data_IF_503876778763
#
_entry.id   IF_503876778763
#
_cell.length_a   1.000
_cell.length_b   1.000
_cell.length_c   1.000
_cell.angle_alpha   90.00
_cell.angle_beta   90.00
_cell.angle_gamma   90.00
#
_symmetry.space_group_name_H-M   'P 1'
#
loop_
_entity.id
_entity.type
_entity.pdbx_description
1 polymer ?
#
# COMPACT_ATOMS: atom_id res chain seq x y z
N UNK A 1 18.19 -2.24 5.81
CA UNK A 1 17.12 -2.56 6.41
C UNK A 1 16.16 -3.81 7.09
N UNK A 2 16.74 -4.75 8.03
CA UNK A 2 16.71 -6.16 7.94
C UNK A 2 17.46 -6.92 9.17
N UNK A 3 18.07 -5.71 9.73
CA UNK A 3 18.75 -6.83 11.11
C UNK A 3 17.74 -6.13 12.13
N UNK A 4 16.71 -5.54 12.27
CA UNK A 4 15.59 -4.97 13.33
C UNK A 4 16.48 -3.69 14.31
N UNK A 5 17.55 -3.09 13.41
CA UNK A 5 18.42 -2.23 14.04
C UNK A 5 17.85 -0.90 14.35
N UNK A 6 16.88 -0.27 13.07
CA UNK A 6 16.18 1.18 13.21
C UNK A 6 15.21 0.79 14.31
N UNK A 7 14.65 1.76 15.05
CA UNK A 7 14.19 1.76 15.65
C UNK A 7 13.00 1.89 15.50
N UNK A 8 13.00 3.00 14.56
CA UNK A 8 11.47 4.40 13.44
C UNK A 8 12.01 4.47 12.29
N UNK A 9 10.98 3.64 11.59
CA UNK A 9 11.80 4.39 9.81
C UNK A 9 10.14 4.70 9.21
N UNK A 10 10.89 6.00 8.60
CA UNK A 10 9.94 6.64 7.25
C UNK A 10 10.27 6.21 5.78
N UNK A 11 9.23 5.72 5.25
CA UNK A 11 9.21 4.79 4.40
C UNK A 11 7.15 5.38 3.66
N UNK A 12 7.28 5.19 2.25
CA UNK A 12 6.07 5.20 1.12
C UNK A 12 5.98 3.78 0.71
N UNK A 13 5.20 3.99 0.23
CA UNK A 13 4.65 2.68 -0.58
C UNK A 13 3.63 2.87 -1.84
N UNK A 14 4.04 2.51 -2.86
CA UNK A 14 2.95 3.04 -4.52
C UNK A 14 1.87 1.59 -4.79
N UNK A 15 1.93 0.35 -3.48
CA UNK A 15 1.30 -0.69 -3.59
C UNK A 15 1.69 -1.39 -5.32
N UNK A 16 2.40 -1.59 -5.65
CA UNK A 16 2.79 -1.82 -7.13
C UNK A 16 1.58 -1.97 -8.56
N UNK A 17 1.36 -0.41 -8.13
CA UNK A 17 0.15 0.17 -9.12
C UNK A 17 -1.04 -0.73 -8.80
N UNK A 18 -1.52 -1.65 -8.26
CA UNK A 18 -2.63 -2.15 -7.46
C UNK A 18 -3.56 -1.66 -6.71
N UNK A 19 -4.77 -1.09 -7.18
CA UNK A 19 -5.71 -0.66 -6.18
C UNK A 19 -6.46 -1.41 -5.16
N UNK A 20 -5.78 -2.01 -4.34
CA UNK A 20 -6.72 -3.13 -2.95
C UNK A 20 -5.60 -2.99 -1.90
N UNK A 21 -6.02 -3.12 -0.96
CA UNK A 21 -5.99 -3.34 0.59
C UNK A 21 -4.87 -4.76 0.50
N UNK A 22 -4.86 -5.78 -0.60
CA UNK A 22 -4.25 -6.78 -0.29
C UNK A 22 -2.80 -6.58 -0.76
N UNK A 23 -2.46 -5.07 -1.83
CA UNK A 23 -1.30 -4.74 -2.10
C UNK A 23 -0.63 -4.14 -1.02
N UNK A 24 -1.24 -3.74 0.60
CA UNK A 24 -0.58 -2.63 1.24
C UNK A 24 0.02 -3.40 2.64
N UNK A 25 -1.70 -4.07 3.23
CA UNK A 25 -1.60 -4.57 4.25
C UNK A 25 -0.28 -5.78 4.69
N UNK A 26 -0.79 -6.92 3.77
CA UNK A 26 0.34 -7.77 3.89
C UNK A 26 1.79 -7.70 3.65
N UNK A 27 2.11 -6.29 3.18
CA UNK A 27 3.32 -6.79 3.19
C UNK A 27 4.00 -6.28 4.22
N UNK A 28 3.35 -4.90 5.34
CA UNK A 28 3.90 -4.14 6.74
C UNK A 28 3.28 -5.16 7.54
N UNK A 29 1.79 -6.03 7.48
CA UNK A 29 1.06 -6.69 8.59
C UNK A 29 0.90 -7.88 8.28
N UNK A 30 1.34 -8.47 7.36
CA UNK A 30 0.74 -9.80 7.22
C UNK A 30 2.02 -11.09 7.35
N UNK A 31 3.03 -10.86 8.14
CA UNK A 31 3.72 -11.87 9.05
C UNK A 31 4.86 -12.35 8.22
N UNK A 32 4.44 -12.30 6.94
CA UNK A 32 5.43 -12.98 6.10
C UNK A 32 6.27 -12.32 5.29
N UNK A 33 6.43 -11.18 4.91
CA UNK A 33 6.95 -10.03 4.43
C UNK A 33 8.29 -9.50 5.38
N UNK A 34 9.49 -9.61 5.02
CA UNK A 34 10.46 -9.27 5.08
C UNK A 34 10.47 -7.23 5.58
N UNK A 35 9.38 -6.88 5.19
CA UNK A 35 8.99 -5.03 5.71
C UNK A 35 8.06 -5.24 6.54
N UNK A 36 7.72 -6.62 7.22
CA UNK A 36 6.61 -6.38 8.13
C UNK A 36 7.94 -6.40 9.27
N UNK A 37 7.60 -5.28 10.60
CA UNK A 37 8.82 -5.18 11.87
C UNK A 37 7.67 -5.30 12.65
N UNK A 38 6.20 -5.20 12.43
CA UNK A 38 5.94 -4.99 13.43
C UNK A 38 5.38 -6.39 14.17
N UNK A 39 5.05 -7.41 13.55
CA UNK A 39 4.79 -9.02 14.12
C UNK A 39 4.07 -9.10 14.73
N UNK A 40 2.85 -8.29 14.79
CA UNK A 40 1.25 -8.10 15.72
C UNK A 40 0.70 -9.21 14.64
N UNK A 41 0.55 -10.46 15.84
CA UNK A 41 -0.12 -11.81 15.40
C UNK A 41 -1.62 -11.60 14.84
N UNK A 42 -2.45 -10.60 15.87
CA UNK A 42 -3.68 -10.48 15.98
C UNK A 42 -3.65 -9.68 14.20
N UNK A 43 -2.98 -8.71 14.04
CA UNK A 43 -3.31 -8.29 12.43
C UNK A 43 -3.07 -8.71 11.90
N UNK A 44 -1.86 -9.42 11.66
CA UNK A 44 -1.62 -10.61 10.70
C UNK A 44 -2.51 -11.60 10.73
N UNK A 45 -3.88 -12.12 11.25
CA UNK A 45 -4.07 -12.75 11.28
C UNK A 45 -5.52 -12.33 10.70
N UNK A 46 -6.03 -11.11 10.85
CA UNK A 46 -7.21 -10.46 10.09
C UNK A 46 -6.61 -10.14 9.01
N UNK A 47 -5.93 -9.73 8.57
CA UNK A 47 -4.92 -9.32 6.86
C UNK A 47 -4.66 -10.59 6.33
N UNK A 48 -4.84 -11.81 6.85
CA UNK A 48 -4.67 -13.27 6.34
C UNK A 48 -5.76 -13.70 5.82
N UNK A 49 -7.14 -13.13 6.96
CA UNK A 49 -8.45 -13.89 6.63
C UNK A 49 -8.75 -12.78 5.71
N UNK A 50 -8.83 -11.40 5.58
CA UNK A 50 -9.29 -10.37 4.66
C UNK A 50 -8.62 -10.86 3.22
N UNK A 51 -7.32 -11.12 3.18
CA UNK A 51 -7.02 -11.56 1.82
C UNK A 51 -7.78 -12.63 0.84
N UNK A 52 -8.18 -13.61 2.27
CA UNK A 52 -8.85 -14.73 1.28
C UNK A 52 -10.73 -14.62 1.68
N UNK A 53 -10.65 -14.09 2.00
CA UNK A 53 -12.32 -13.33 2.06
C UNK A 53 -12.82 -12.62 0.44
N UNK A 54 -13.80 -13.13 -0.25
CA UNK A 54 -14.47 -12.56 -1.32
C UNK A 54 -15.32 -12.28 -1.28
N UNK A 55 -16.56 -12.16 -0.52
CA UNK A 55 -17.62 -11.03 0.07
C UNK A 55 -17.03 -9.54 0.17
N UNK A 56 -17.55 -8.69 -0.59
CA UNK A 56 -16.48 -7.53 -0.42
C UNK A 56 -17.04 -6.86 0.81
N UNK A 57 -18.45 -6.79 1.19
CA UNK A 57 -18.42 -6.43 2.85
C UNK A 57 -18.05 -6.85 4.16
N UNK A 58 -17.84 -8.12 3.95
CA UNK A 58 -17.27 -8.62 5.10
C UNK A 58 -15.95 -8.60 4.44
N UNK A 59 -14.71 -8.38 3.60
CA UNK A 59 -14.15 -8.24 3.07
C UNK A 59 -13.31 -6.97 4.13
N UNK A 60 -14.49 -5.90 3.31
CA UNK A 60 -14.53 -4.39 4.35
C UNK A 60 -14.25 -4.60 5.93
N UNK A 61 -15.37 -5.16 6.15
CA UNK A 61 -15.06 -5.17 7.53
C UNK A 61 -14.02 -5.97 8.21
N UNK A 62 -13.58 -6.89 7.87
CA UNK A 62 -12.44 -7.45 8.37
C UNK A 62 -11.19 -6.75 8.65
N UNK A 63 -11.01 -5.67 7.23
CA UNK A 63 -9.58 -4.94 6.99
C UNK A 63 -10.01 -3.49 7.97
N UNK A 64 -11.40 -2.87 8.12
CA UNK A 64 -11.71 -1.98 9.27
C UNK A 64 -11.23 -2.34 10.46
N UNK A 65 -11.71 -3.74 10.76
CA UNK A 65 -10.56 -4.16 12.29
C UNK A 65 -9.58 -4.21 12.59
N UNK A 66 -8.89 -4.65 11.31
CA UNK A 66 -7.23 -4.72 11.32
C UNK A 66 -6.51 -3.17 11.10
N UNK A 67 -6.88 -2.66 10.45
CA UNK A 67 -6.59 -0.90 10.65
C UNK A 67 -6.83 -0.20 11.59
N UNK A 68 -8.38 -0.51 12.42
CA UNK A 68 -8.26 -0.06 14.01
C UNK A 68 -7.44 -0.91 14.73
N UNK A 69 -6.94 -1.71 14.35
CA UNK A 69 -6.09 -2.36 15.63
C UNK A 69 -4.49 -1.68 15.61
N UNK A 70 -4.41 -1.20 13.68
CA UNK A 70 -3.32 -0.82 13.66
C UNK A 70 -2.82 0.42 14.09
N UNK A 71 -4.00 1.75 13.98
CA UNK A 71 -3.93 2.46 14.21
C UNK A 71 -4.32 2.81 16.05
N UNK A 72 -4.82 1.78 16.92
CA UNK A 72 -4.80 1.70 18.39
C UNK A 72 -3.65 1.89 18.90
N UNK A 73 -2.95 1.01 18.77
CA UNK A 73 -1.82 0.40 19.13
C UNK A 73 -0.54 1.31 18.67
N UNK A 74 -0.97 2.45 17.59
CA UNK A 74 0.38 3.05 17.31
C UNK A 74 1.38 2.37 16.57
N UNK A 75 0.71 1.09 15.70
CA UNK A 75 2.40 0.11 15.01
C UNK A 75 2.59 0.81 13.74
N UNK A 76 1.76 1.68 12.97
CA UNK A 76 2.08 2.83 12.39
C UNK A 76 1.30 4.12 12.07
N UNK A 77 2.20 5.19 11.87
CA UNK A 77 1.76 6.76 11.79
C UNK A 77 1.58 7.19 10.08
N UNK A 78 0.65 7.49 9.66
CA UNK A 78 0.01 7.84 8.28
C UNK A 78 0.90 9.61 8.59
N UNK A 79 1.54 9.44 7.45
CA UNK A 79 2.09 11.19 7.71
C UNK A 79 1.59 11.85 6.90
N UNK A 80 1.12 11.30 5.38
CA UNK A 80 1.06 12.37 4.35
C UNK A 80 0.57 11.25 3.27
N UNK A 81 -0.45 11.57 1.87
CA UNK A 81 -0.32 10.98 0.69
C UNK A 81 0.56 12.48 -0.04
N UNK A 82 0.86 11.59 -1.31
CA UNK A 82 1.38 12.71 -2.33
C UNK A 82 1.12 11.88 -3.39
N UNK A 83 1.16 13.09 -4.69
CA UNK A 83 0.71 12.76 -6.28
C UNK A 83 2.50 12.55 -6.49
N UNK A 84 2.58 12.01 -7.43
CA UNK A 84 4.06 11.39 -8.52
C UNK A 84 3.12 12.41 -9.73
N UNK A 85 4.34 13.60 -9.54
CA UNK A 85 4.47 14.24 -10.67
C UNK A 85 5.49 13.88 -11.80
N UNK A 86 4.11 14.47 -12.86
CA UNK A 86 5.21 13.86 -14.65
C UNK A 86 5.62 14.96 -15.02
N UNK A 87 6.72 15.78 -15.94
CA UNK A 87 7.26 16.79 -15.99
C UNK A 87 7.45 16.19 -17.53
N UNK A 88 6.67 16.67 -18.90
CA UNK A 88 7.02 16.56 -20.11
C UNK A 88 6.56 17.79 -21.17
N UNK A 89 6.82 17.75 -22.38
CA UNK A 89 6.93 18.72 -22.93
C UNK A 89 5.73 18.71 -23.95
N UNK A 90 4.91 20.41 -23.97
CA UNK A 90 3.76 20.45 -24.76
C UNK A 90 3.70 19.47 -25.83
N UNK A 91 4.96 19.35 -26.60
CA UNK A 91 4.30 18.71 -28.08
C UNK A 91 3.93 17.39 -27.67
N UNK A 92 4.09 17.21 -26.68
CA UNK A 92 3.73 15.32 -26.59
C UNK A 92 2.42 15.47 -25.54
N UNK A 93 1.50 14.58 -26.76
CA UNK A 93 -0.16 14.29 -25.69
C UNK A 93 0.29 12.89 -24.72
N UNK A 94 0.03 13.26 -23.68
CA UNK A 94 0.37 12.17 -22.74
C UNK A 94 -0.95 12.79 -21.00
N UNK A 95 -1.25 11.57 -21.17
CA UNK A 95 -2.38 11.48 -20.11
C UNK A 95 -2.05 11.11 -18.90
N UNK A 96 -1.69 11.14 -17.76
CA UNK A 96 -1.05 10.71 -16.35
C UNK A 96 -2.50 9.25 -15.77
N UNK A 97 -2.03 8.59 -15.11
CA UNK A 97 -2.81 7.39 -14.52
C UNK A 97 -2.48 7.59 -13.42
N UNK A 98 -4.03 7.02 -12.54
CA UNK A 98 -3.91 6.87 -11.14
C UNK A 98 -3.12 5.84 -10.42
N UNK A 99 -2.30 4.84 -11.04
CA UNK A 99 -1.94 3.62 -10.80
C UNK A 99 -0.18 3.88 -10.92
N UNK A 100 0.01 5.43 -10.91
CA UNK A 100 1.35 5.53 -11.17
C UNK A 100 2.11 4.89 -12.01
N UNK A 101 1.87 4.08 -13.23
CA UNK A 101 2.43 3.52 -14.68
C UNK A 101 2.22 4.40 -15.65
N UNK A 102 2.82 5.32 -16.45
CA UNK A 102 2.58 5.87 -17.25
C UNK A 102 3.06 4.99 -18.83
N UNK A 103 1.45 4.59 -19.15
CA UNK A 103 1.53 3.96 -20.32
C UNK A 103 1.92 5.22 -21.93
N UNK A 104 3.39 4.93 -21.77
CA UNK A 104 4.28 5.30 -23.20
C UNK A 104 3.98 4.61 -24.52
N UNK A 105 3.48 3.71 -24.42
CA UNK A 105 2.82 3.31 -26.18
C UNK A 105 1.21 3.47 -26.19
N UNK A 106 0.36 4.59 -25.68
CA UNK A 106 -0.43 5.49 -25.50
C UNK A 106 -0.23 6.78 -26.39
N UNK A 107 1.56 7.53 -26.12
CA UNK A 107 1.60 8.42 -26.02
C UNK A 107 1.72 8.95 -27.59
N UNK A 108 1.80 9.81 -27.99
CA UNK A 108 1.75 10.84 -29.61
C UNK A 108 2.14 11.88 -28.83
N UNK A 109 3.24 12.06 -30.58
CA UNK A 109 3.51 13.56 -31.18
C UNK A 109 1.74 14.47 -31.20
N UNK A 110 1.70 15.76 -30.66
CA UNK A 110 1.07 16.70 -31.18
C UNK A 110 1.24 16.73 -32.98
#
# INVERSE_FOLDING_TARGET
FGKGQVPIGYWDWGSYSVMDVSAILPAFFGGQSSSDRVGDKEVADLVAKGGSEVDPEKRKAIYDEAIKLITERALMVPIHSFVVPYAFTEELEFTATPDETPRFYWAKWK
#
